data_IF_999568310616
#
_entry.id   IF_999568310616
#
_cell.length_a   1.000
_cell.length_b   1.000
_cell.length_c   1.000
_cell.angle_alpha   90.00
_cell.angle_beta   90.00
_cell.angle_gamma   90.00
#
_symmetry.space_group_name_H-M   'P 1'
#
loop_
_entity.id
_entity.type
_entity.pdbx_description
1 polymer ?
#
# COMPACT_ATOMS: atom_id res chain seq x y z
N UNK A 1 -11.27 15.94 10.19
CA UNK A 1 -11.12 16.96 8.35
C UNK A 1 -10.93 15.63 7.37
N UNK A 2 -9.57 14.92 7.36
CA UNK A 2 -9.21 13.92 6.50
C UNK A 2 -9.81 12.35 7.12
N UNK A 3 -10.22 12.28 7.99
CA UNK A 3 -10.74 11.19 9.07
C UNK A 3 -11.59 10.41 8.06
N UNK A 4 -12.23 10.53 7.62
CA UNK A 4 -14.08 10.59 6.95
C UNK A 4 -13.21 10.11 5.47
N UNK A 5 -12.43 10.36 4.58
CA UNK A 5 -11.60 9.76 3.26
C UNK A 5 -11.01 8.40 3.28
N UNK A 6 -9.99 8.24 4.67
CA UNK A 6 -8.87 7.54 4.76
C UNK A 6 -9.74 5.91 5.20
N UNK A 7 -9.77 5.01 4.58
CA UNK A 7 -10.18 3.32 4.80
C UNK A 7 -9.14 3.15 5.73
N UNK A 8 -9.20 2.19 7.35
CA UNK A 8 -8.69 1.87 8.28
C UNK A 8 -7.43 1.61 8.52
N UNK A 9 -6.80 1.50 7.70
CA UNK A 9 -5.44 1.25 7.79
C UNK A 9 -4.42 2.30 7.91
N UNK A 10 -3.72 2.89 8.50
CA UNK A 10 -2.89 3.68 8.98
C UNK A 10 -2.03 3.07 9.43
N UNK A 11 -0.30 1.86 8.67
CA UNK A 11 0.80 1.80 9.33
C UNK A 11 1.57 2.74 9.73
N UNK A 12 2.06 2.72 11.28
CA UNK A 12 2.62 3.37 11.83
C UNK A 12 3.82 2.55 12.25
N UNK A 13 4.90 3.38 11.54
CA UNK A 13 5.99 3.13 12.57
C UNK A 13 6.68 3.41 13.78
N UNK A 14 6.91 2.89 14.37
CA UNK A 14 7.31 3.42 15.85
C UNK A 14 8.93 2.43 15.95
N UNK A 15 10.03 3.41 16.08
CA UNK A 15 11.08 2.84 16.07
C UNK A 15 12.41 3.82 16.79
N UNK A 16 12.73 2.66 18.19
CA UNK A 16 13.44 2.78 18.96
C UNK A 16 15.04 3.19 18.91
N UNK A 17 15.16 4.36 19.25
CA UNK A 17 16.71 5.39 19.00
C UNK A 17 17.72 4.61 18.76
N UNK A 18 18.22 5.26 17.48
CA UNK A 18 19.41 5.43 16.52
C UNK A 18 20.77 6.29 17.30
N UNK A 19 21.48 5.17 17.00
CA UNK A 19 23.03 5.56 17.18
C UNK A 19 23.98 6.30 15.76
N UNK A 20 23.52 6.51 14.93
CA UNK A 20 24.00 7.22 13.66
C UNK A 20 24.26 8.66 13.90
N UNK A 21 25.35 9.10 13.54
CA UNK A 21 25.55 10.83 13.32
C UNK A 21 24.27 11.13 12.21
N UNK A 22 24.15 12.71 12.74
CA UNK A 22 23.35 13.21 12.29
C UNK A 22 23.23 13.54 10.61
N UNK A 23 24.61 13.92 9.99
CA UNK A 23 24.78 13.64 8.46
C UNK A 23 24.62 13.35 7.91
N UNK A 24 24.21 11.64 7.97
CA UNK A 24 23.67 10.78 7.32
C UNK A 24 22.70 9.57 8.01
N UNK A 25 21.26 10.29 8.11
CA UNK A 25 20.05 9.26 8.55
C UNK A 25 19.69 8.09 7.80
N UNK A 26 20.24 6.86 7.63
CA UNK A 26 19.55 6.19 6.43
C UNK A 26 17.96 5.79 6.63
N UNK A 27 17.09 5.47 6.27
CA UNK A 27 16.05 5.25 6.28
C UNK A 27 15.85 3.33 7.41
N UNK A 28 16.73 2.80 6.80
CA UNK A 28 17.08 1.44 7.18
C UNK A 28 17.35 1.57 8.29
N UNK A 29 17.84 2.76 9.29
CA UNK A 29 18.42 2.62 10.37
C UNK A 29 17.67 2.42 11.48
N UNK A 30 16.28 2.71 11.08
CA UNK A 30 15.02 2.05 11.88
C UNK A 30 15.08 0.15 12.11
N UNK A 31 15.95 -0.40 10.69
CA UNK A 31 15.40 -1.81 10.62
C UNK A 31 16.95 -2.64 11.94
N UNK A 32 17.49 -1.75 12.66
CA UNK A 32 18.65 -1.96 13.50
C UNK A 32 17.89 -1.67 15.26
N UNK A 33 17.00 -2.34 16.00
CA UNK A 33 16.65 -2.43 17.42
C UNK A 33 17.47 -2.15 18.22
N UNK A 34 17.86 -1.16 19.34
CA UNK A 34 18.58 -1.11 20.22
C UNK A 34 18.29 -1.30 21.81
N UNK A 35 16.76 -1.68 21.76
CA UNK A 35 16.18 -1.28 23.10
C UNK A 35 14.50 -1.46 22.74
N UNK A 36 13.50 -1.69 23.79
CA UNK A 36 11.94 -1.44 23.00
C UNK A 36 11.61 -0.89 24.12
N UNK A 37 12.16 0.33 23.96
CA UNK A 37 11.57 1.61 24.90
C UNK A 37 10.93 2.51 23.54
N UNK A 38 9.43 3.08 23.67
CA UNK A 38 8.96 3.54 22.60
C UNK A 38 9.02 5.07 22.28
N UNK A 39 10.58 5.39 22.29
CA UNK A 39 11.24 6.77 21.62
C UNK A 39 11.89 6.18 20.18
N UNK A 40 11.57 7.71 19.22
CA UNK A 40 11.94 7.60 17.93
C UNK A 40 12.48 8.80 17.63
N UNK A 41 13.00 9.13 16.29
CA UNK A 41 13.24 9.95 15.68
C UNK A 41 11.73 10.49 15.12
N UNK A 42 10.31 10.18 15.17
CA UNK A 42 8.86 10.39 15.02
C UNK A 42 8.56 10.62 15.94
N UNK A 43 8.71 10.48 17.16
CA UNK A 43 7.81 10.60 18.75
C UNK A 43 8.59 9.89 20.00
N UNK A 44 8.30 10.39 20.71
CA UNK A 44 7.95 9.67 22.21
C UNK A 44 6.69 8.72 22.62
N UNK A 45 7.24 8.53 23.59
CA UNK A 45 5.58 7.09 24.11
C UNK A 45 4.25 7.92 24.09
N UNK A 46 4.32 9.26 24.76
CA UNK A 46 3.26 10.20 24.68
C UNK A 46 2.47 10.73 23.60
N UNK A 47 3.60 11.18 23.07
CA UNK A 47 3.11 11.21 21.47
C UNK A 47 2.44 10.46 20.55
N UNK A 48 3.23 9.32 21.29
CA UNK A 48 2.61 7.78 19.93
C UNK A 48 1.24 7.76 20.70
N UNK A 49 0.98 7.56 21.89
CA UNK A 49 -0.07 7.53 22.78
C UNK A 49 -1.78 8.27 22.39
N UNK A 50 -1.21 9.26 22.16
CA UNK A 50 -1.79 10.40 21.78
C UNK A 50 -2.63 10.72 20.23
N UNK A 51 -1.43 9.92 19.21
CA UNK A 51 -1.40 9.70 18.03
C UNK A 51 -2.02 8.51 17.95
N UNK A 52 -2.07 7.54 18.40
CA UNK A 52 -2.99 6.38 18.55
C UNK A 52 -4.70 6.68 19.10
N UNK A 53 -4.71 7.19 20.06
CA UNK A 53 -5.90 7.60 20.41
C UNK A 53 -6.57 8.56 19.77
N UNK A 54 -5.96 9.90 18.96
CA UNK A 54 -6.79 10.65 17.81
C UNK A 54 -6.94 9.87 17.10
N UNK A 55 -6.11 8.74 16.49
CA UNK A 55 -6.76 7.93 15.41
C UNK A 55 -7.86 6.55 15.81
N UNK A 56 -8.28 6.26 16.50
CA UNK A 56 -9.37 5.31 16.88
C UNK A 56 -10.42 5.91 17.17
N UNK A 57 -10.54 7.32 17.37
CA UNK A 57 -11.44 8.48 17.87
C UNK A 57 -11.85 8.71 16.79
N UNK A 58 -11.28 8.60 15.37
CA UNK A 58 -11.81 9.28 14.09
C UNK A 58 -11.95 7.45 13.06
N UNK A 59 -11.95 6.42 13.69
CA UNK A 59 -12.14 5.11 13.14
C UNK A 59 -11.01 4.77 12.39
N UNK A 60 -9.74 5.37 12.23
CA UNK A 60 -8.57 4.70 11.67
C UNK A 60 -7.72 4.22 12.55
N UNK A 61 -7.39 2.45 12.77
CA UNK A 61 -6.46 2.30 13.09
C UNK A 61 -5.28 2.20 12.67
N UNK A 62 -4.36 1.91 13.57
CA UNK A 62 -2.84 2.37 14.03
C UNK A 62 -2.23 0.69 13.96
N UNK A 63 -1.38 0.24 12.75
CA UNK A 63 -0.64 -1.01 12.77
C UNK A 63 0.89 -0.42 12.79
N UNK A 64 1.49 -0.94 14.10
CA UNK A 64 3.13 -1.13 14.27
C UNK A 64 4.10 -2.24 13.21
N UNK A 65 4.71 -1.42 12.60
CA UNK A 65 5.84 -2.21 12.68
C UNK A 65 6.99 -2.82 13.28
N UNK A 66 6.54 -4.20 13.54
CA UNK A 66 7.64 -5.21 14.60
C UNK A 66 8.72 -5.71 14.13
N UNK A 67 9.82 -5.08 14.37
CA UNK A 67 11.14 -5.38 14.35
C UNK A 67 11.78 -6.32 15.71
N UNK A 68 10.73 -7.51 14.95
CA UNK A 68 11.92 -8.74 16.76
C UNK A 68 12.30 -9.81 16.02
N UNK A 69 13.43 -9.55 14.92
CA UNK A 69 13.79 -11.11 14.68
C UNK A 69 15.48 -10.80 14.96
N UNK A 70 15.86 -9.16 15.04
CA UNK A 70 17.02 -9.07 15.37
C UNK A 70 17.29 -7.88 15.44
N UNK A 71 18.68 -7.53 16.18
CA UNK A 71 18.88 -6.27 16.83
C UNK A 71 19.82 -5.70 16.08
N UNK A 72 20.21 -4.29 16.38
CA UNK A 72 21.62 -4.01 15.83
C UNK A 72 22.73 -4.91 15.63
N UNK A 73 23.74 -4.15 14.59
CA UNK A 73 24.73 -5.55 14.72
C UNK A 73 25.84 -5.64 15.82
N UNK A 74 26.49 -6.97 15.61
CA UNK A 74 27.10 -7.31 16.99
C UNK A 74 28.50 -5.84 17.12
N UNK A 75 28.74 -5.51 17.87
CA UNK A 75 29.81 -4.92 18.32
C UNK A 75 29.08 -2.98 18.72
N UNK A 76 27.69 -3.16 18.38
CA UNK A 76 26.96 -1.63 18.95
C UNK A 76 26.26 -1.45 20.04
N UNK A 77 26.08 -3.02 21.01
CA UNK A 77 25.98 -2.95 22.01
C UNK A 77 26.01 -4.04 23.47
N UNK A 78 25.52 -4.31 23.88
CA UNK A 78 25.56 -5.37 25.09
C UNK A 78 23.70 -6.28 25.15
N UNK A 79 23.82 -7.60 25.14
CA UNK A 79 22.49 -8.12 25.47
C UNK A 79 22.81 -9.57 24.83
N UNK A 80 22.08 -9.90 26.36
CA UNK A 80 21.58 -11.43 26.60
C UNK A 80 20.92 -12.19 25.95
N UNK A 81 20.82 -13.18 25.02
CA UNK A 81 19.67 -13.93 24.54
C UNK A 81 18.50 -14.62 25.52
N UNK A 82 18.80 -14.55 26.10
CA UNK A 82 17.65 -15.74 27.54
C UNK A 82 16.65 -14.72 27.70
N UNK A 83 16.68 -13.53 27.79
CA UNK A 83 15.32 -12.75 27.93
C UNK A 83 14.31 -11.99 26.36
N UNK A 84 14.77 -12.50 25.34
CA UNK A 84 14.73 -12.32 24.44
C UNK A 84 13.16 -12.15 24.16
N UNK A 85 12.56 -13.70 23.96
CA UNK A 85 11.12 -13.82 23.56
C UNK A 85 10.27 -12.73 24.77
N UNK A 86 10.47 -12.58 26.16
CA UNK A 86 9.89 -11.91 27.28
C UNK A 86 9.59 -10.75 26.98
N UNK A 87 10.29 -10.30 26.45
CA UNK A 87 10.84 -8.39 26.24
C UNK A 87 10.41 -8.02 24.89
N UNK A 88 9.86 -8.96 24.02
CA UNK A 88 9.12 -8.64 22.43
C UNK A 88 7.97 -8.87 23.21
N UNK A 89 7.44 -10.00 24.00
CA UNK A 89 5.81 -10.04 24.05
C UNK A 89 5.71 -8.58 25.17
N UNK A 90 6.16 -8.18 26.09
CA UNK A 90 5.56 -6.99 26.73
C UNK A 90 5.92 -5.89 25.94
N UNK A 91 6.73 -6.03 24.90
CA UNK A 91 6.75 -4.58 23.76
C UNK A 91 5.15 -4.64 22.96
N UNK A 92 5.46 -5.86 22.49
CA UNK A 92 3.99 -6.12 21.90
C UNK A 92 2.35 -5.48 22.64
N UNK A 93 2.65 -6.57 23.74
CA UNK A 93 1.35 -6.34 24.78
C UNK A 93 1.34 -4.43 25.35
N UNK A 94 2.60 -3.79 25.42
CA UNK A 94 2.21 -2.37 25.53
C UNK A 94 1.83 -1.56 24.64
N UNK A 95 2.08 -2.01 23.35
CA UNK A 95 1.62 -1.30 22.30
C UNK A 95 0.09 -1.87 22.41
N UNK A 96 -0.57 -3.23 22.16
CA UNK A 96 -2.38 -3.76 22.37
C UNK A 96 -2.97 -2.75 23.43
N UNK A 97 -2.53 -2.43 24.27
CA UNK A 97 -2.94 -1.37 25.98
C UNK A 97 -2.85 -0.16 25.14
N UNK A 98 -1.75 0.39 24.67
CA UNK A 98 -2.18 1.87 23.78
C UNK A 98 -3.37 1.87 22.50
N UNK A 99 -4.15 0.57 22.28
CA UNK A 99 -5.09 0.32 21.54
C UNK A 99 -4.47 0.28 20.01
N UNK A 100 -3.20 -0.29 19.43
CA UNK A 100 -2.81 -0.83 18.48
C UNK A 100 -3.50 -2.05 17.94
N UNK A 101 -4.46 -2.10 16.17
CA UNK A 101 -4.69 -3.20 16.03
C UNK A 101 -4.24 -3.77 15.36
N UNK A 102 -3.12 -3.76 15.47
CA UNK A 102 -2.30 -5.29 14.57
C UNK A 102 -0.80 -4.96 14.22
N UNK A 103 0.14 -5.69 13.90
CA UNK A 103 1.41 -5.86 13.72
C UNK A 103 1.41 -5.95 11.86
N UNK A 104 2.33 -5.54 11.80
CA UNK A 104 3.70 -5.78 10.58
C UNK A 104 4.94 -6.58 11.61
N UNK A 105 4.74 -7.78 11.03
CA UNK A 105 6.07 -8.20 11.55
C UNK A 105 6.86 -8.51 10.17
N UNK A 106 7.77 -7.85 10.39
CA UNK A 106 9.62 -7.57 10.01
C UNK A 106 10.09 -9.04 9.48
N UNK A 107 10.48 -9.38 8.45
CA UNK A 107 11.66 -10.20 7.89
C UNK A 107 11.33 -11.66 8.86
N UNK A 108 9.99 -11.67 8.84
CA UNK A 108 9.04 -13.38 9.23
C UNK A 108 9.70 -14.22 8.75
N UNK A 109 10.21 -14.75 7.33
CA UNK A 109 10.61 -15.83 6.26
C UNK A 109 12.22 -16.22 7.51
N UNK A 110 12.98 -14.74 8.49
CA UNK A 110 13.94 -15.50 9.14
C UNK A 110 13.62 -15.82 10.52
N UNK A 111 11.94 -16.29 10.93
CA UNK A 111 12.19 -16.63 12.08
C UNK A 111 11.02 -17.94 11.75
N UNK A 112 11.28 -18.92 12.74
CA UNK A 112 10.36 -20.70 12.90
C UNK A 112 8.94 -20.18 12.95
N UNK A 113 8.42 -20.04 12.10
CA UNK A 113 6.85 -20.44 12.26
C UNK A 113 5.99 -20.48 13.46
N UNK A 114 7.10 -21.69 14.22
CA UNK A 114 6.43 -21.84 15.93
C UNK A 114 7.05 -21.37 16.65
N UNK A 115 8.05 -20.30 16.73
CA UNK A 115 8.55 -19.21 17.32
C UNK A 115 7.45 -17.68 17.39
N UNK A 116 6.79 -17.82 16.01
CA UNK A 116 5.98 -16.95 15.94
C UNK A 116 4.78 -17.06 16.59
N UNK A 117 4.33 -18.11 16.45
CA UNK A 117 3.29 -19.02 17.31
C UNK A 117 3.15 -17.92 18.67
N UNK A 118 4.47 -18.52 19.42
CA UNK A 118 4.16 -18.42 20.72
C UNK A 118 4.37 -16.67 21.43
N UNK A 119 4.72 -15.64 20.16
CA UNK A 119 4.60 -14.63 20.43
C UNK A 119 3.58 -13.80 19.81
N UNK A 120 3.13 -14.18 18.92
CA UNK A 120 2.35 -13.52 17.69
C UNK A 120 0.74 -14.13 17.83
N UNK A 121 0.71 -15.42 18.29
CA UNK A 121 -0.88 -15.78 18.46
C UNK A 121 -2.01 -15.80 18.73
N UNK A 122 -1.65 -14.62 19.82
CA UNK A 122 -2.73 -14.14 20.51
C UNK A 122 -3.11 -12.43 19.95
N UNK A 123 -2.67 -12.24 18.70
CA UNK A 123 -2.60 -10.86 18.39
C UNK A 123 -3.81 -10.96 17.12
N UNK A 124 -4.79 -9.75 17.75
CA UNK A 124 -5.67 -9.32 16.44
C UNK A 124 -6.12 -9.36 15.04
N UNK A 125 -4.58 -8.42 14.35
CA UNK A 125 -4.33 -8.63 13.03
C UNK A 125 -2.68 -8.65 12.85
N UNK A 126 -2.04 -9.24 12.15
CA UNK A 126 -1.50 -9.48 12.16
C UNK A 126 -0.81 -10.02 10.20
N UNK A 127 0.19 -9.01 9.74
CA UNK A 127 0.81 -9.66 8.58
C UNK A 127 2.32 -9.94 8.20
N UNK A 128 2.61 -10.80 7.96
CA UNK A 128 4.05 -11.38 7.84
C UNK A 128 4.85 -10.90 6.84
N UNK A 129 5.94 -9.92 7.06
CA UNK A 129 6.93 -9.68 5.72
C UNK A 129 7.54 -11.22 5.41
N UNK A 130 6.99 -11.52 4.48
CA UNK A 130 7.78 -12.94 4.07
C UNK A 130 7.79 -12.88 2.69
N UNK A 131 8.79 -12.57 2.02
CA UNK A 131 9.52 -12.55 0.26
C UNK A 131 9.84 -13.96 0.02
N UNK A 132 8.27 -14.01 -0.63
CA UNK A 132 8.17 -15.33 -1.52
C UNK A 132 7.94 -15.64 -3.17
N UNK A 133 9.26 -15.47 -3.65
CA UNK A 133 8.76 -15.53 -5.06
C UNK A 133 8.79 -16.88 -5.82
N UNK A 134 8.96 -18.01 -5.12
CA UNK A 134 8.19 -19.11 -5.81
C UNK A 134 9.88 -20.19 -5.93
N UNK A 135 10.99 -19.37 -5.87
CA UNK A 135 12.44 -20.30 -6.16
C UNK A 135 12.98 -20.75 -4.82
N UNK A 136 12.49 -20.39 -3.82
CA UNK A 136 13.27 -21.04 -2.02
C UNK A 136 12.69 -21.51 -1.80
N UNK A 137 13.31 -22.61 -0.57
CA UNK A 137 12.93 -23.34 0.13
C UNK A 137 11.36 -23.33 1.06
N UNK A 138 11.73 -22.31 1.68
CA UNK A 138 10.84 -21.37 2.54
C UNK A 138 9.62 -20.65 2.00
N UNK A 139 8.52 -20.97 2.44
CA UNK A 139 7.53 -20.95 1.53
C UNK A 139 6.37 -20.56 2.62
N UNK A 140 5.70 -19.25 1.95
CA UNK A 140 4.30 -18.16 2.54
C UNK A 140 3.83 -18.83 3.26
N UNK A 141 3.43 -20.29 2.69
CA UNK A 141 2.05 -21.24 3.59
C UNK A 141 2.40 -21.43 4.71
N UNK A 142 3.47 -21.79 5.13
CA UNK A 142 4.25 -21.66 6.51
C UNK A 142 3.64 -20.76 7.57
N UNK A 143 3.22 -19.99 7.44
CA UNK A 143 2.70 -18.88 7.97
C UNK A 143 1.31 -18.64 7.96
N UNK A 144 0.82 -19.19 7.37
CA UNK A 144 -0.96 -18.87 7.29
C UNK A 144 -1.42 -18.68 8.59
N UNK A 145 -1.46 -20.01 8.87
CA UNK A 145 -2.28 -19.90 10.51
C UNK A 145 -2.08 -19.40 11.29
N UNK A 146 -0.98 -18.25 11.89
CA UNK A 146 -0.55 -16.97 12.32
C UNK A 146 -1.57 -16.06 11.91
N UNK A 147 -1.51 -15.70 10.34
CA UNK A 147 -1.89 -14.67 9.59
C UNK A 147 -2.02 -14.34 8.18
N UNK A 148 -2.19 -13.08 8.20
CA UNK A 148 -1.91 -12.83 6.58
C UNK A 148 -0.48 -12.88 6.37
N UNK A 149 0.20 -12.92 5.07
CA UNK A 149 1.22 -12.99 4.82
C UNK A 149 1.70 -11.63 3.51
N UNK A 150 2.62 -10.69 3.24
CA UNK A 150 2.79 -9.89 2.20
C UNK A 150 3.14 -11.29 1.03
N UNK A 151 2.02 -10.94 -0.27
CA UNK A 151 1.86 -11.16 -1.30
C UNK A 151 3.10 -10.45 -2.55
N UNK A 152 4.18 -10.75 -2.48
CA UNK A 152 5.40 -9.81 -3.27
C UNK A 152 5.24 -10.21 -4.51
N UNK A 153 4.58 -11.35 -5.18
CA UNK A 153 4.23 -11.75 -6.71
C UNK A 153 3.48 -10.66 -7.15
N UNK A 154 2.60 -10.19 -6.37
CA UNK A 154 1.19 -8.95 -6.71
C UNK A 154 1.73 -7.69 -7.28
N UNK A 155 2.76 -7.42 -7.35
CA UNK A 155 3.45 -5.79 -7.33
C UNK A 155 4.53 -6.27 -8.45
N UNK A 156 4.77 -6.98 -8.18
CA UNK A 156 6.05 -7.85 -9.50
C UNK A 156 5.15 -8.00 -10.64
N UNK A 157 4.50 -9.10 -10.39
CA UNK A 157 3.50 -9.36 -11.39
C UNK A 157 2.39 -8.31 -12.56
N UNK A 158 2.19 -7.66 -11.40
CA UNK A 158 1.36 -6.46 -11.72
C UNK A 158 2.17 -5.03 -12.25
N UNK A 159 3.37 -4.89 -12.13
CA UNK A 159 4.80 -4.41 -12.57
C UNK A 159 5.15 -4.51 -13.68
N UNK A 160 5.57 -5.73 -14.24
CA UNK A 160 5.61 -6.34 -15.67
C UNK A 160 4.64 -6.09 -16.59
N UNK A 161 3.42 -6.61 -16.05
CA UNK A 161 1.88 -6.53 -16.72
C UNK A 161 1.88 -5.32 -17.43
N UNK A 162 1.93 -4.23 -16.34
CA UNK A 162 1.66 -2.39 -16.95
C UNK A 162 2.80 -1.84 -17.81
N UNK A 163 4.41 -2.75 -17.57
CA UNK A 163 5.93 -2.07 -18.44
C UNK A 163 5.53 -3.11 -19.68
N UNK A 164 4.71 -3.65 -19.75
CA UNK A 164 4.77 -4.41 -21.42
C UNK A 164 5.84 -5.46 -21.35
N UNK A 165 6.23 -5.85 -20.40
CA UNK A 165 7.55 -6.95 -20.14
C UNK A 165 7.37 -8.05 -20.47
N UNK A 166 8.55 -8.93 -21.18
CA UNK A 166 7.79 -10.17 -22.04
C UNK A 166 6.63 -10.42 -23.26
N UNK A 167 6.20 -9.76 -23.08
CA UNK A 167 5.37 -9.61 -24.59
C UNK A 167 3.40 -9.55 -23.43
N UNK A 168 3.65 -9.44 -22.14
CA UNK A 168 2.48 -9.78 -20.67
C UNK A 168 1.81 -8.59 -21.41
N UNK A 169 0.39 -8.68 -20.73
CA UNK A 169 -0.83 -7.73 -21.11
C UNK A 169 -1.78 -7.98 -19.75
N UNK A 170 -2.65 -6.76 -19.40
CA UNK A 170 -3.46 -6.42 -18.53
C UNK A 170 -4.59 -7.10 -18.96
N UNK A 171 -4.90 -8.00 -20.12
CA UNK A 171 -5.80 -8.98 -20.19
C UNK A 171 -5.35 -10.31 -19.35
N UNK A 172 -3.98 -10.73 -18.96
CA UNK A 172 -3.38 -11.79 -18.62
C UNK A 172 -3.47 -11.57 -16.74
N UNK A 173 -3.82 -10.70 -16.53
CA UNK A 173 -4.73 -10.34 -14.82
C UNK A 173 -5.68 -11.39 -14.29
N UNK A 174 -5.36 -12.21 -14.55
CA UNK A 174 -5.68 -13.41 -13.91
C UNK A 174 -5.04 -13.91 -12.55
N UNK A 175 -5.62 -13.67 -11.66
CA UNK A 175 -5.20 -14.25 -10.07
C UNK A 175 -5.53 -15.54 -10.00
N UNK A 176 -5.17 -16.71 -10.91
CA UNK A 176 -5.28 -18.13 -11.01
C UNK A 176 -5.02 -18.89 -9.42
N UNK A 177 -5.72 -19.65 -8.98
CA UNK A 177 -5.13 -20.73 -8.42
C UNK A 177 -3.90 -21.27 -8.60
N UNK A 178 -2.51 -21.02 -7.08
CA UNK A 178 -0.81 -21.38 -7.36
C UNK A 178 -0.58 -20.35 -8.05
N UNK A 179 -0.51 -19.48 -8.78
CA UNK A 179 -0.19 -18.37 -9.32
C UNK A 179 0.47 -16.81 -8.26
N UNK A 180 -0.44 -17.17 -7.33
CA UNK A 180 -0.44 -16.19 -5.86
C UNK A 180 -1.14 -17.03 -5.20
N UNK A 181 -0.79 -16.61 -3.58
CA UNK A 181 -1.44 -16.97 -2.21
C UNK A 181 -3.21 -17.03 -2.22
N UNK A 182 -3.57 -18.25 -1.28
CA UNK A 182 -5.29 -17.43 -1.55
C UNK A 182 -5.40 -16.21 -1.14
N UNK A 183 -6.50 -15.65 -1.05
CA UNK A 183 -7.17 -14.43 -1.18
C UNK A 183 -7.24 -13.94 0.25
N UNK A 184 -7.49 -15.31 1.21
CA UNK A 184 -7.99 -14.81 2.81
C UNK A 184 -6.81 -14.74 3.55
N UNK A 185 -5.15 -14.88 3.13
CA UNK A 185 -4.33 -14.73 3.14
C UNK A 185 -3.02 -13.61 3.01
N UNK A 186 -3.16 -13.21 1.44
CA UNK A 186 -2.85 -11.99 0.88
C UNK A 186 -3.16 -10.66 1.85
N UNK A 187 -2.06 -9.71 1.33
CA UNK A 187 -1.35 -8.87 1.95
C UNK A 187 -0.80 -8.04 0.65
N UNK A 188 -1.14 -7.06 -0.26
CA UNK A 188 -1.46 -6.62 -1.49
C UNK A 188 -0.75 -5.50 -1.76
N UNK A 189 0.49 -5.06 -2.30
CA UNK A 189 0.77 -3.72 -2.76
C UNK A 189 1.49 -3.68 -4.08
N UNK A 190 1.25 -2.36 -4.30
CA UNK A 190 1.78 -2.06 -5.51
C UNK A 190 3.49 -1.84 -5.67
N UNK A 191 3.94 -1.26 -4.30
CA UNK A 191 5.08 -0.76 -4.15
C UNK A 191 5.39 -1.23 -2.79
N UNK A 192 6.49 -1.55 -1.76
CA UNK A 192 6.86 -0.89 -0.55
C UNK A 192 8.31 -0.19 -0.47
N UNK A 193 8.31 0.20 1.08
CA UNK A 193 9.33 0.88 1.14
C UNK A 193 11.02 0.34 0.52
N UNK A 194 10.60 -1.02 0.53
CA UNK A 194 12.40 -1.39 0.13
C UNK A 194 12.46 -1.32 -1.39
N UNK A 195 11.51 -1.73 -2.05
CA UNK A 195 11.27 -2.23 -3.57
C UNK A 195 11.10 -1.33 -4.47
N UNK A 196 10.51 -0.23 -3.96
CA UNK A 196 10.38 1.38 -4.30
C UNK A 196 11.58 2.15 -4.84
N UNK A 197 12.80 1.17 -3.88
CA UNK A 197 14.26 1.87 -4.26
C UNK A 197 15.00 1.00 -4.72
N UNK A 198 14.81 -0.31 -4.86
CA UNK A 198 15.20 -1.68 -5.67
C UNK A 198 15.84 -2.64 -4.92
N UNK A 199 15.44 -2.40 -3.41
CA UNK A 199 16.05 -3.35 -2.31
C UNK A 199 14.60 -4.23 -2.02
N UNK A 200 14.85 -5.79 -2.36
CA UNK A 200 14.02 -7.06 -2.09
C UNK A 200 13.60 -7.66 -3.48
N UNK A 201 12.01 -7.27 -2.85
CA UNK A 201 11.52 -8.57 -4.51
C UNK A 201 10.65 -7.35 -5.37
N UNK A 202 10.93 -8.14 -6.58
CA UNK A 202 10.11 -7.36 -8.24
C UNK A 202 11.37 -6.69 -8.57
N UNK A 203 12.34 -6.15 -8.22
CA UNK A 203 13.28 -5.48 -8.56
C UNK A 203 13.15 -4.45 -9.79
N UNK A 204 13.40 -4.27 -10.74
CA UNK A 204 13.29 -3.06 -12.08
C UNK A 204 11.73 -3.10 -12.45
N UNK A 205 10.81 -4.26 -12.15
CA UNK A 205 9.71 -4.35 -12.15
C UNK A 205 8.54 -3.46 -11.28
N UNK A 206 9.25 -3.01 -10.28
CA UNK A 206 8.59 -2.40 -9.10
C UNK A 206 7.82 -0.95 -9.93
N UNK A 207 6.82 -0.91 -9.90
CA UNK A 207 6.12 0.78 -10.52
C UNK A 207 6.23 1.84 -8.97
N UNK A 208 6.38 2.73 -8.83
CA UNK A 208 6.56 3.49 -7.50
C UNK A 208 6.07 4.98 -8.87
N UNK A 209 6.46 6.09 -7.21
CA UNK A 209 5.41 7.27 -7.75
C UNK A 209 6.28 7.56 -8.65
N UNK A 210 7.80 7.50 -8.56
CA UNK A 210 8.61 8.08 -9.72
C UNK A 210 8.14 7.68 -11.20
N UNK A 211 7.12 6.44 -11.41
CA UNK A 211 6.57 6.26 -12.48
C UNK A 211 4.70 6.55 -12.48
N UNK A 212 5.05 7.88 -12.28
CA UNK A 212 3.24 8.49 -11.88
C UNK A 212 2.36 8.09 -12.27
N UNK A 213 2.32 7.89 -13.42
CA UNK A 213 1.31 7.47 -14.81
C UNK A 213 0.94 5.82 -14.38
N UNK A 214 2.26 5.12 -14.97
CA UNK A 214 1.72 4.06 -14.09
C UNK A 214 1.38 3.40 -13.15
N UNK A 215 1.72 3.91 -11.91
CA UNK A 215 1.93 3.97 -10.67
C UNK A 215 0.21 4.05 -10.67
N UNK A 216 -0.25 5.31 -10.73
CA UNK A 216 -1.92 5.97 -10.69
C UNK A 216 -2.57 4.35 -11.11
N UNK A 217 -2.02 4.11 -13.04
CA UNK A 217 -3.13 3.03 -12.71
C UNK A 217 -3.05 1.48 -11.87
N UNK A 218 -1.55 0.90 -11.83
CA UNK A 218 -0.95 0.09 -10.80
C UNK A 218 -1.68 0.33 -9.80
N UNK A 219 -2.26 1.32 -8.80
CA UNK A 219 -3.05 1.36 -7.39
C UNK A 219 -4.34 1.58 -7.79
N UNK A 220 -4.91 1.65 -8.62
CA UNK A 220 -6.03 1.62 -9.33
C UNK A 220 -6.54 0.21 -9.85
N UNK A 221 -5.82 -0.48 -9.96
CA UNK A 221 -6.27 -1.69 -10.53
C UNK A 221 -6.61 -2.25 -9.37
N UNK A 222 -5.19 -2.06 -8.23
CA UNK A 222 -5.26 -3.17 -7.36
C UNK A 222 -6.14 -2.56 -6.20
N UNK A 223 -7.11 -1.60 -6.30
CA UNK A 223 -7.99 -1.28 -5.23
C UNK A 223 -9.70 -1.46 -5.77
N UNK A 224 -9.16 -1.52 -7.52
CA UNK A 224 -10.48 -2.23 -8.00
C UNK A 224 -10.80 -3.50 -7.78
N UNK A 225 -9.63 -4.38 -7.61
CA UNK A 225 -9.52 -5.83 -7.57
C UNK A 225 -10.15 -6.20 -6.09
N UNK A 226 -10.39 -7.47 -6.00
CA UNK A 226 -10.80 -7.92 -4.53
C UNK A 226 -10.02 -8.84 -3.56
N UNK A 227 -8.90 -8.57 -4.86
CA UNK A 227 -7.37 -9.54 -4.14
C UNK A 227 -6.75 -9.02 -3.02
N UNK A 228 -6.41 -9.77 -1.85
CA UNK A 228 -6.11 -9.28 -0.72
C UNK A 228 -6.52 -8.40 -0.02
N UNK A 229 -6.14 -7.49 1.39
CA UNK A 229 -5.97 -6.61 2.10
C UNK A 229 -4.99 -5.94 1.06
N UNK A 230 -5.53 -4.72 0.76
CA UNK A 230 -4.93 -3.62 -0.41
C UNK A 230 -4.25 -2.83 1.04
N UNK A 231 -2.66 -2.40 0.53
CA UNK A 231 -1.94 -1.47 0.88
C UNK A 231 -1.49 -0.09 0.09
N UNK A 232 -2.08 0.63 0.30
CA UNK A 232 -1.06 1.81 -0.56
C UNK A 232 -0.18 2.65 0.34
N UNK A 233 0.60 2.49 -0.73
CA UNK A 233 1.78 3.14 -0.14
C UNK A 233 1.67 5.02 -0.08
N UNK A 234 2.65 5.61 1.33
CA UNK A 234 2.92 7.33 0.92
C UNK A 234 4.55 7.33 1.63
N UNK A 235 5.01 8.15 0.47
CA UNK A 235 6.52 8.48 0.18
C UNK A 235 6.96 9.23 0.96
N UNK A 236 8.41 9.74 0.21
CA UNK A 236 9.10 11.14 0.39
C UNK A 236 9.90 11.10 -0.96
N UNK A 237 10.48 12.21 -1.30
CA UNK A 237 11.21 11.99 -2.27
C UNK A 237 12.41 12.01 -1.79
N UNK A 238 13.53 11.48 -2.33
CA UNK A 238 15.11 11.72 -2.43
C UNK A 238 15.90 12.01 -3.39
N UNK A 239 17.39 12.37 -3.23
CA UNK A 239 17.80 12.92 -4.76
C UNK A 239 18.30 11.10 -5.47
N UNK A 240 17.19 10.83 -5.73
CA UNK A 240 17.78 9.75 -6.63
C UNK A 240 18.70 9.75 -8.14
N UNK A 241 19.06 8.64 -7.50
CA UNK A 241 21.23 8.72 -8.42
C UNK A 241 20.86 7.07 -9.13
N UNK A 242 20.70 7.08 -10.43
CA UNK A 242 20.76 5.50 -11.05
C UNK A 242 22.37 5.77 -11.60
N UNK A 243 23.25 4.78 -11.38
CA UNK A 243 24.21 4.39 -12.09
C UNK A 243 24.07 2.95 -12.40
N UNK A 244 24.57 2.50 -13.19
CA UNK A 244 24.54 1.12 -14.26
C UNK A 244 23.22 0.81 -13.65
N UNK A 245 22.03 1.28 -14.01
CA UNK A 245 21.21 -0.03 -13.35
C UNK A 245 20.75 -0.06 -12.01
N UNK A 246 21.75 1.00 -10.82
CA UNK A 246 21.32 0.75 -9.37
C UNK A 246 21.19 2.09 -9.28
N UNK A 247 20.01 1.81 -8.14
CA UNK A 247 20.12 3.42 -7.16
C UNK A 247 21.38 3.62 -5.88
N UNK A 248 22.18 4.55 -6.08
CA UNK A 248 23.37 4.94 -5.61
C UNK A 248 22.71 5.74 -3.85
N UNK A 249 21.69 6.45 -4.22
CA UNK A 249 21.53 7.02 -3.29
C UNK A 249 20.11 6.33 -2.08
N UNK A 250 20.14 5.05 -2.42
CA UNK A 250 18.89 4.03 -1.97
C UNK A 250 18.92 4.09 -0.35
N UNK A 251 19.71 4.82 0.27
CA UNK A 251 20.32 5.02 1.59
C UNK A 251 19.60 6.04 2.56
N UNK A 252 18.91 6.84 1.25
CA UNK A 252 18.38 8.32 2.09
C UNK A 252 17.11 8.20 2.88
N UNK A 253 17.27 8.86 3.92
CA UNK A 253 16.34 9.06 4.99
C UNK A 253 15.46 10.01 4.72
N UNK A 254 14.09 9.84 5.58
CA UNK A 254 13.06 10.87 5.38
C UNK A 254 13.63 12.37 5.62
N UNK A 255 12.72 13.37 5.36
CA UNK A 255 12.98 15.06 5.34
C UNK A 255 13.33 15.03 7.26
N UNK A 256 14.37 15.32 7.47
CA UNK A 256 14.67 15.84 8.73
C UNK A 256 15.08 17.15 9.13
N UNK A 257 14.74 17.76 10.32
CA UNK A 257 15.49 19.13 10.95
C UNK A 257 17.18 18.80 10.93
N UNK A 258 18.07 19.43 10.96
CA UNK A 258 19.59 19.40 11.83
C UNK A 258 19.88 19.10 12.87
N UNK A 259 18.57 18.54 13.69
CA UNK A 259 18.54 18.15 14.95
C UNK A 259 18.39 16.27 14.92
N UNK A 260 18.12 16.09 13.54
CA UNK A 260 17.90 14.75 13.42
C UNK A 260 16.54 14.29 13.66
N UNK A 261 15.15 15.56 13.91
CA UNK A 261 14.20 14.90 14.28
C UNK A 261 13.57 14.80 12.81
N UNK A 262 12.30 13.81 12.57
CA UNK A 262 11.43 14.13 11.50
C UNK A 262 11.11 15.19 11.04
N UNK A 263 10.58 16.10 9.98
CA UNK A 263 10.05 17.31 9.49
C UNK A 263 8.69 16.80 9.38
N UNK A 264 7.54 17.70 9.80
CA UNK A 264 6.63 17.74 9.97
C UNK A 264 6.03 17.85 8.28
N UNK A 265 4.35 16.99 8.21
CA UNK A 265 3.91 17.04 6.66
C UNK A 265 2.92 18.07 6.13
N UNK A 266 3.85 19.68 5.39
CA UNK A 266 3.07 20.58 5.29
C UNK A 266 2.10 20.38 4.44
N UNK A 267 0.48 20.92 4.53
CA UNK A 267 -0.20 20.54 3.35
C UNK A 267 -0.27 21.64 2.54
N UNK A 268 -0.33 21.80 1.47
CA UNK A 268 -0.35 22.66 0.44
C UNK A 268 -1.76 23.32 -0.19
N UNK A 269 -2.32 24.29 -0.24
CA UNK A 269 -3.26 24.76 -0.52
C UNK A 269 -4.61 23.82 -1.16
N UNK A 270 -3.77 23.16 -2.56
CA UNK A 270 -4.58 22.50 -3.48
C UNK A 270 -4.32 20.64 -2.69
N UNK A 271 -4.07 20.41 -0.99
CA UNK A 271 -4.10 19.42 -0.83
C UNK A 271 -3.27 18.26 -1.06
N UNK A 272 -2.43 18.87 -2.00
CA UNK A 272 -0.55 17.96 -1.93
C UNK A 272 0.17 18.49 -0.24
N UNK A 273 0.90 17.33 -0.34
CA UNK A 273 1.98 17.50 0.70
C UNK A 273 3.50 18.41 -0.02
N UNK A 274 4.04 19.18 1.31
CA UNK A 274 5.05 19.77 0.73
C UNK A 274 6.56 19.28 1.67
N UNK A 275 7.67 19.98 1.29
CA UNK A 275 9.07 19.42 2.19
C UNK A 275 9.17 18.19 1.72
N UNK A 276 8.94 17.80 0.48
CA UNK A 276 9.47 16.31 -0.23
C UNK A 276 8.83 15.22 0.20
N UNK A 277 8.00 15.28 0.70
CA UNK A 277 6.56 14.22 0.94
C UNK A 277 5.69 14.34 -0.39
N UNK A 278 5.74 13.00 -0.39
CA UNK A 278 5.08 12.79 -2.06
C UNK A 278 3.33 12.47 -1.91
N UNK A 279 2.86 11.98 -0.34
CA UNK A 279 1.45 11.83 -0.07
C UNK A 279 0.53 11.24 -1.54
N UNK A 280 1.16 10.06 -1.88
CA UNK A 280 0.45 8.89 -3.14
C UNK A 280 -0.62 8.52 -2.54
N UNK A 281 -1.16 9.07 -1.29
CA UNK A 281 -2.18 8.65 -0.61
C UNK A 281 -3.51 9.66 -0.52
N UNK A 282 -3.22 11.07 -1.23
CA UNK A 282 -3.82 12.16 -1.65
C UNK A 282 -3.85 12.57 -2.62
N UNK A 283 -3.66 11.53 -3.88
CA UNK A 283 -3.75 11.91 -4.88
C UNK A 283 -5.10 12.06 -5.55
N UNK A 284 -5.49 12.73 -6.26
CA UNK A 284 -6.67 12.82 -6.57
C UNK A 284 -7.36 11.19 -7.11
N UNK A 285 -6.59 10.47 -7.82
CA UNK A 285 -6.89 9.53 -8.48
C UNK A 285 -6.96 8.21 -7.98
N UNK A 286 -6.06 8.41 -6.81
CA UNK A 286 -5.88 7.07 -5.69
C UNK A 286 -6.98 7.05 -4.53
N UNK A 287 -7.11 8.37 -4.19
CA UNK A 287 -7.85 9.03 -3.10
C UNK A 287 -9.43 8.38 -3.49
N UNK A 288 -9.49 8.84 -4.85
CA UNK A 288 -11.41 8.39 -5.44
C UNK A 288 -11.44 7.01 -5.31
N UNK A 289 -10.69 6.08 -5.77
CA UNK A 289 -10.02 4.14 -5.73
C UNK A 289 -10.03 3.68 -4.17
N UNK A 290 -9.98 4.45 -3.42
CA UNK A 290 -9.52 3.86 -1.84
C UNK A 290 -11.24 4.33 -1.45
N UNK A 291 -11.71 5.17 -1.70
CA UNK A 291 -13.28 5.04 -1.72
C UNK A 291 -14.17 4.63 -2.73
N UNK A 292 -13.77 4.01 -3.77
CA UNK A 292 -14.14 3.19 -4.89
C UNK A 292 -14.44 1.56 -4.10
N UNK A 293 -12.90 1.46 -3.74
CA UNK A 293 -12.92 0.16 -2.64
C UNK A 293 -13.65 -0.20 -1.59
N UNK A 294 -14.02 1.00 -1.18
CA UNK A 294 -14.86 0.98 0.28
C UNK A 294 -16.05 0.64 0.14
N UNK A 295 -16.64 1.08 -1.09
CA UNK A 295 -17.90 1.22 -1.41
C UNK A 295 -18.36 -0.58 -2.05
N UNK A 296 -17.21 -1.12 -2.85
CA UNK A 296 -17.70 -2.26 -2.95
C UNK A 296 -17.34 -3.30 -1.75
N UNK A 297 -16.66 -3.05 -0.97
CA UNK A 297 -16.12 -4.06 0.66
C UNK A 297 -17.01 -4.86 0.61
N UNK A 298 -16.78 -6.37 0.80
CA UNK A 298 -17.94 -7.59 0.80
C UNK A 298 -18.75 -8.08 -0.39
N UNK A 299 -18.86 -7.16 -1.61
CA UNK A 299 -19.31 -7.77 -2.18
C UNK A 299 -18.91 -8.38 -3.09
N UNK A 300 -19.48 -9.31 -3.55
CA UNK A 300 -18.83 -10.89 -4.34
C UNK A 300 -18.64 -10.22 -5.87
N UNK A 301 -17.53 -10.38 -6.21
CA UNK A 301 -16.30 -9.91 -7.27
C UNK A 301 -17.70 -10.88 -8.62
N UNK A 302 -18.27 -10.61 -9.05
CA UNK A 302 -18.49 -10.90 -10.29
C UNK A 302 -18.01 -10.11 -11.54
N UNK A 303 -17.78 -11.44 -12.54
CA UNK A 303 -17.54 -10.67 -14.41
C UNK A 303 -16.07 -9.80 -13.92
N UNK A 304 -14.91 -10.42 -14.39
CA UNK A 304 -13.47 -9.63 -14.77
C UNK A 304 -13.43 -9.34 -16.16
N UNK A 305 -12.98 -8.58 -16.89
CA UNK A 305 -13.03 -8.27 -18.21
C UNK A 305 -11.75 -8.17 -19.04
N UNK A 306 -11.71 -9.11 -19.71
CA UNK A 306 -10.73 -8.73 -21.01
C UNK A 306 -11.33 -9.17 -22.19
N UNK A 307 -12.75 -9.47 -22.46
CA UNK A 307 -13.82 -8.87 -23.78
C UNK A 307 -15.22 -9.18 -22.93
N UNK A 308 -15.81 -9.64 -22.18
CA UNK A 308 -16.97 -9.70 -21.52
C UNK A 308 -17.41 -9.53 -20.35
N UNK A 309 -17.49 -8.73 -18.86
CA UNK A 309 -17.59 -8.84 -17.71
C UNK A 309 -17.45 -7.24 -16.87
N UNK A 310 -17.80 -7.73 -15.71
CA UNK A 310 -19.03 -6.57 -14.93
C UNK A 310 -18.51 -6.10 -13.61
N UNK A 311 -18.23 -5.81 -12.67
CA UNK A 311 -17.99 -5.16 -11.39
C UNK A 311 -19.59 -5.67 -11.09
N UNK A 312 -19.63 -5.40 -9.58
CA UNK A 312 -21.33 -6.16 -8.90
C UNK A 312 -22.60 -4.91 -9.82
N UNK A 313 -23.40 -5.35 -10.40
CA UNK A 313 -24.19 -4.30 -10.94
C UNK A 313 -25.00 -3.87 -9.95
N UNK A 314 -24.50 -2.13 -10.76
CA UNK A 314 -25.48 -1.31 -10.14
C UNK A 314 -24.19 -0.29 -9.21
N UNK A 315 -23.45 -0.89 -9.00
CA UNK A 315 -22.49 0.22 -7.73
C UNK A 315 -21.43 0.86 -8.23
N UNK A 316 -20.44 -0.03 -9.15
CA UNK A 316 -19.17 1.11 -9.37
C UNK A 316 -18.64 0.09 -11.02
N UNK A 317 -17.87 0.80 -12.25
CA UNK A 317 -17.19 0.41 -13.37
C UNK A 317 -16.14 1.22 -13.56
N UNK A 318 -15.25 0.22 -13.67
CA UNK A 318 -13.77 1.03 -14.10
C UNK A 318 -13.38 0.03 -15.21
N UNK A 319 -12.69 0.83 -15.98
CA UNK A 319 -11.55 0.17 -17.64
C UNK A 319 -10.43 1.20 -17.55
N UNK A 320 -9.68 0.27 -17.73
CA UNK A 320 -8.47 0.28 -18.29
C UNK A 320 -7.53 0.74 -19.51
N UNK A 321 -7.54 0.97 -20.31
CA UNK A 321 -6.35 1.30 -21.41
C UNK A 321 -5.19 1.39 -21.19
N UNK A 322 -4.24 0.05 -20.95
CA UNK A 322 -2.53 0.21 -21.17
C UNK A 322 -2.20 0.27 -23.08
N UNK A 323 -3.39 0.11 -23.95
CA UNK A 323 -3.25 -0.08 -24.94
C UNK A 323 -2.82 1.20 -26.04
N UNK A 324 -2.34 1.20 -27.51
CA UNK A 324 -2.72 2.36 -27.47
C UNK A 324 -3.46 3.19 -28.08
N UNK A 325 -4.93 2.81 -27.74
CA UNK A 325 -6.11 3.46 -28.17
C UNK A 325 -7.28 2.54 -27.82
N UNK A 326 -8.30 3.01 -27.04
CA UNK A 326 -9.21 2.01 -26.53
C UNK A 326 -10.91 2.84 -26.82
N UNK A 327 -11.66 2.91 -28.01
CA UNK A 327 -12.74 2.81 -28.31
C UNK A 327 -13.85 2.01 -28.17
N UNK A 328 -14.65 1.59 -27.11
CA UNK A 328 -15.84 0.59 -27.09
C UNK A 328 -16.53 1.23 -26.15
N UNK A 329 -18.08 0.01 -26.64
CA UNK A 329 -19.29 0.59 -25.92
C UNK A 329 -19.24 -0.60 -24.77
N UNK A 330 -19.29 -0.96 -23.83
CA UNK A 330 -19.34 -1.83 -22.93
C UNK A 330 -20.52 -1.59 -22.12
N UNK A 331 -21.36 -2.55 -21.68
CA UNK A 331 -22.41 -2.90 -20.55
C UNK A 331 -21.85 -2.60 -19.25
N UNK A 332 -21.83 -1.82 -18.79
CA UNK A 332 -21.27 -1.01 -17.17
C UNK A 332 -22.25 -2.06 -15.89
N UNK A 333 -23.41 -2.44 -16.23
CA UNK A 333 -24.25 -2.61 -15.70
C UNK A 333 -24.55 -1.71 -14.70
N UNK A 334 -24.03 -0.28 -14.75
CA UNK A 334 -24.83 0.66 -13.73
C UNK A 334 -26.73 1.13 -14.56
N UNK A 335 -27.35 2.10 -13.53
CA UNK A 335 -28.27 2.70 -14.21
C UNK A 335 -28.46 3.83 -14.95
N UNK A 336 -29.43 3.92 -15.81
CA UNK A 336 -29.28 5.02 -17.02
C UNK A 336 -28.81 6.84 -16.19
N UNK A 337 -28.20 7.55 -17.01
CA UNK A 337 -27.75 8.34 -16.35
C UNK A 337 -26.38 8.91 -16.65
N UNK A 338 -25.89 10.35 -16.14
CA UNK A 338 -24.77 10.44 -16.76
C UNK A 338 -23.95 10.53 -15.78
N UNK A 339 -22.82 10.19 -15.51
CA UNK A 339 -21.92 10.12 -14.11
C UNK A 339 -20.68 10.65 -14.59
N UNK A 340 -20.36 11.14 -13.58
CA UNK A 340 -18.38 11.97 -13.37
C UNK A 340 -17.59 10.94 -13.32
N UNK A 341 -16.34 10.69 -14.41
CA UNK A 341 -15.00 10.03 -14.00
C UNK A 341 -14.42 10.70 -12.74
N UNK A 342 -14.36 9.67 -12.25
CA UNK A 342 -13.33 10.24 -10.74
C UNK A 342 -12.07 9.94 -10.73
N UNK A 343 -11.23 9.43 -12.00
CA UNK A 343 -10.16 9.83 -12.04
C UNK A 343 -9.77 10.88 -12.83
N UNK A 344 -10.64 11.64 -13.98
CA UNK A 344 -10.20 12.71 -14.48
C UNK A 344 -10.46 14.10 -13.48
N UNK A 345 -11.60 13.77 -12.61
CA UNK A 345 -12.53 14.80 -12.05
C UNK A 345 -13.43 14.36 -11.26
N UNK A 346 -14.31 15.04 -10.59
CA UNK A 346 -14.95 14.74 -9.59
C UNK A 346 -16.65 15.33 -10.13
N UNK A 347 -17.90 14.94 -9.17
CA UNK A 347 -18.95 15.41 -8.96
C UNK A 347 -19.11 16.55 -8.28
N UNK A 348 -19.29 17.83 -8.72
CA UNK A 348 -19.02 19.29 -8.02
C UNK A 348 -20.59 19.87 -8.20
N UNK A 349 -21.60 19.82 -7.37
CA UNK A 349 -22.63 19.74 -7.12
C UNK A 349 -23.62 18.89 -8.25
N UNK A 350 -24.34 19.77 -9.52
CA UNK A 350 -24.70 18.99 -10.68
C UNK A 350 -23.85 19.04 -11.82
N UNK A 351 -22.65 19.36 -11.70
CA UNK A 351 -22.00 19.12 -12.54
C UNK A 351 -20.99 18.45 -12.50
N UNK A 352 -19.93 18.16 -13.51
CA UNK A 352 -18.27 17.24 -13.92
C UNK A 352 -17.51 17.82 -13.49
N UNK A 353 -16.33 17.70 -13.06
CA UNK A 353 -15.22 18.32 -13.05
C UNK A 353 -14.45 18.06 -14.41
N UNK A 354 -14.47 16.80 -14.46
CA UNK A 354 -13.34 15.76 -16.01
C UNK A 354 -14.45 15.46 -16.61
N UNK A 355 -14.35 14.45 -16.53
CA UNK A 355 -14.89 13.56 -18.36
C UNK A 355 -16.22 13.23 -17.63
N UNK A 356 -17.07 12.86 -18.63
CA UNK A 356 -18.28 12.91 -18.17
C UNK A 356 -18.90 10.84 -18.98
N UNK A 357 -19.11 10.32 -18.25
CA UNK A 357 -19.78 9.22 -19.38
C UNK A 357 -21.02 8.90 -19.32
N UNK A 358 -21.51 8.65 -20.17
CA UNK A 358 -23.48 8.61 -20.30
C UNK A 358 -23.77 7.23 -20.42
N UNK A 359 -24.22 6.68 -19.31
CA UNK A 359 -25.30 5.10 -19.32
C UNK A 359 -25.95 5.58 -19.89
N UNK A 360 -26.83 4.16 -21.38
CA UNK A 360 -27.95 4.28 -21.90
C UNK A 360 -28.93 3.58 -20.81
N UNK A 361 -30.01 3.41 -21.17
CA UNK A 361 -31.12 2.57 -20.59
C UNK A 361 -31.10 1.33 -20.65
N UNK A 362 -29.81 0.49 -21.08
CA UNK A 362 -29.74 -0.48 -21.20
C UNK A 362 -28.00 -1.12 -20.33
N UNK A 363 -28.17 0.14 -20.03
CA UNK A 363 -26.66 0.07 -19.06
C UNK A 363 -25.43 -0.10 -19.66
N UNK A 364 -25.60 0.35 -20.73
CA UNK A 364 -24.60 0.73 -21.80
C UNK A 364 -23.91 1.78 -21.76
N UNK A 365 -22.54 1.91 -22.20
CA UNK A 365 -22.11 2.68 -22.10
C UNK A 365 -20.59 3.14 -23.23
N UNK A 366 -20.42 4.25 -23.89
CA UNK A 366 -19.31 4.39 -24.48
C UNK A 366 -17.66 4.90 -23.99
N UNK A 367 -16.65 4.29 -24.03
CA UNK A 367 -15.93 4.85 -23.91
C UNK A 367 -14.76 5.21 -24.80
N UNK A 368 -13.95 6.33 -24.41
CA UNK A 368 -12.56 6.46 -25.58
C UNK A 368 -11.69 7.11 -24.66
N UNK A 369 -10.66 6.45 -24.62
CA UNK A 369 -9.78 6.34 -23.14
C UNK A 369 -7.71 6.61 -24.58
N UNK A 370 -7.92 7.62 -24.77
CA UNK A 370 -5.96 7.42 -25.88
C UNK A 370 -5.07 7.20 -24.83
N UNK A 371 -4.42 6.36 -25.04
CA UNK A 371 -2.74 6.57 -24.59
C UNK A 371 -1.96 7.63 -24.39
N UNK A 372 -2.56 8.73 -24.99
CA UNK A 372 -1.74 10.08 -24.55
C UNK A 372 -2.63 11.02 -23.08
N UNK A 373 -3.88 10.37 -22.67
CA UNK A 373 -4.50 10.63 -21.53
C UNK A 373 -3.28 10.73 -20.62
N UNK A 374 -3.69 11.41 -19.36
CA UNK A 374 -2.61 11.75 -18.32
C UNK A 374 -3.16 10.62 -17.31
N UNK A 375 -4.06 10.20 -17.31
CA UNK A 375 -4.47 8.74 -16.11
C UNK A 375 -5.53 8.22 -17.31
N UNK A 376 -4.87 6.98 -18.45
CA UNK A 376 -5.38 6.10 -19.35
C UNK A 376 -6.58 5.38 -18.57
N UNK A 377 -7.34 5.27 -17.52
CA UNK A 377 -8.62 4.63 -17.01
C UNK A 377 -9.39 5.27 -16.55
N UNK A 378 -10.87 4.83 -16.45
CA UNK A 378 -11.78 5.71 -16.09
C UNK A 378 -12.64 5.18 -15.01
N UNK A 379 -13.18 5.58 -14.03
CA UNK A 379 -13.81 4.83 -12.80
C UNK A 379 -14.90 5.87 -12.77
N UNK A 380 -16.29 5.23 -12.55
CA UNK A 380 -17.30 5.89 -12.11
C UNK A 380 -18.34 5.01 -11.31
N UNK A 381 -19.26 5.83 -10.25
CA UNK A 381 -20.13 4.80 -9.49
C UNK A 381 -21.59 5.65 -9.05
N UNK A 382 -22.05 5.25 -8.36
CA UNK A 382 -23.61 5.44 -7.59
C UNK A 382 -23.36 6.94 -7.46
N UNK A 383 -22.64 7.46 -6.53
CA UNK A 383 -22.79 8.48 -6.11
C UNK A 383 -21.75 9.65 -6.73
N UNK A 384 -21.18 9.49 -8.16
CA UNK A 384 -20.57 9.99 -8.69
C UNK A 384 -21.93 10.02 -10.35
N UNK A 385 -22.57 10.18 -10.08
CA UNK A 385 -24.15 10.05 -11.28
C UNK A 385 -24.67 11.51 -10.82
N UNK A 386 -24.95 12.27 -12.18
CA UNK A 386 -25.49 13.64 -11.65
C UNK A 386 -26.83 13.50 -11.19
#
# INVERSE_FOLDING_TARGET
GAAQDFGPLCCLFVLLRSLLPVKARPWWERYQPTCYNLCSRSSNENELRDMITRCNNVRVNIYVDAVINHICKAGAGEGSHSDFPSKVADYMNKLIDMDVAGFRVDACKHMWPGDLESVCGHLPFIYQEVIDLGHELITSREYFHLGRVTEFKYGANLGTVLCKWNGEKLSYTEYKDGAVMPNGNALVFVDNRDNQRGHGAGGASIVTFWDSRLYKMAVGYMLAHPYGVARVMSSFRWNRNIVNGKEENDWMGLPIHCSGATKPVPMNRDQTCGDGWVCEHRWHQIKNMVILCNMVNGQPHTNWWDNQTRLPLDVVFIIFNNDDYLDVTLNTGMPGGTYCDVISGRKDGGRCTGKQITVGGDGRAHFKISNRDEDPFVAIHADSKL
#
